data_IF_417346750839
#
_entry.id   IF_417346750839
#
_cell.length_a   1.000
_cell.length_b   1.000
_cell.length_c   1.000
_cell.angle_alpha   90.00
_cell.angle_beta   90.00
_cell.angle_gamma   90.00
#
_symmetry.space_group_name_H-M   'P 1'
#
loop_
_entity.id
_entity.type
_entity.pdbx_description
1 polymer ?
#
# COMPACT_ATOMS: atom_id res chain seq x y z
N UNK A 1 44.52 -22.42 35.07
CA UNK A 1 42.59 -22.22 35.69
C UNK A 1 42.44 -23.21 34.73
N UNK A 2 41.14 -23.36 35.97
CA UNK A 2 40.73 -24.68 36.40
C UNK A 2 39.72 -24.96 34.94
N UNK A 3 39.51 -26.27 33.68
CA UNK A 3 38.70 -26.32 33.01
C UNK A 3 37.31 -26.23 32.94
N UNK A 4 37.07 -26.38 34.35
CA UNK A 4 35.26 -25.98 34.72
C UNK A 4 34.90 -24.70 34.33
N UNK A 5 36.19 -23.06 34.79
CA UNK A 5 36.14 -21.90 34.46
C UNK A 5 36.13 -21.43 33.35
N UNK A 6 36.68 -22.21 32.50
CA UNK A 6 37.09 -21.87 30.86
C UNK A 6 35.53 -22.01 30.25
N UNK A 7 34.73 -23.60 30.33
CA UNK A 7 33.76 -23.90 29.98
C UNK A 7 32.68 -22.98 30.47
N UNK A 8 32.24 -22.43 31.61
CA UNK A 8 31.10 -21.65 32.12
C UNK A 8 31.87 -19.45 30.94
N UNK A 9 32.73 -19.71 31.12
CA UNK A 9 33.26 -18.46 30.46
C UNK A 9 32.93 -18.55 28.86
N UNK A 10 32.89 -19.68 28.40
CA UNK A 10 32.94 -19.90 26.72
C UNK A 10 31.44 -19.96 26.76
N UNK A 11 30.31 -20.17 27.58
CA UNK A 11 28.98 -20.42 27.63
C UNK A 11 28.48 -19.44 27.56
N UNK A 12 28.88 -18.02 28.90
CA UNK A 12 28.28 -17.48 29.14
C UNK A 12 28.63 -16.52 27.34
N UNK A 13 29.76 -16.51 27.20
CA UNK A 13 30.07 -15.15 26.31
C UNK A 13 29.23 -15.87 25.01
N UNK A 14 29.07 -17.29 24.22
CA UNK A 14 28.12 -17.86 23.58
C UNK A 14 26.70 -17.22 23.60
N UNK A 15 26.24 -17.31 24.95
CA UNK A 15 24.67 -16.77 25.08
C UNK A 15 24.77 -15.03 24.83
N UNK A 16 25.37 -14.69 25.23
CA UNK A 16 25.55 -13.37 25.14
C UNK A 16 25.21 -12.29 23.83
N UNK A 17 26.52 -13.62 22.76
CA UNK A 17 26.11 -13.14 21.17
C UNK A 17 25.01 -13.59 20.67
N UNK A 18 24.34 -14.82 21.55
CA UNK A 18 23.36 -14.93 20.72
C UNK A 18 21.71 -13.82 21.38
N UNK A 19 22.06 -13.39 22.16
CA UNK A 19 21.33 -12.47 22.77
C UNK A 19 21.28 -10.93 21.62
N UNK A 20 22.29 -10.84 21.22
CA UNK A 20 22.45 -9.36 20.26
C UNK A 20 21.76 -9.67 18.68
N UNK A 21 21.46 -10.81 18.33
CA UNK A 21 21.02 -11.06 17.26
C UNK A 21 19.35 -10.98 17.23
N UNK A 22 18.71 -11.30 18.21
CA UNK A 22 17.49 -10.85 18.21
C UNK A 22 17.09 -9.05 18.20
N UNK A 23 17.95 -8.60 17.13
CA UNK A 23 17.15 -7.48 17.16
C UNK A 23 15.44 -7.61 16.81
N UNK A 24 14.45 -6.18 17.74
CA UNK A 24 13.27 -6.73 17.12
C UNK A 24 13.30 -6.46 15.95
N UNK A 25 12.57 -7.35 14.83
CA UNK A 25 11.93 -7.14 14.29
C UNK A 25 10.65 -5.81 14.26
N UNK A 26 11.71 -4.30 13.81
CA UNK A 26 10.82 -3.08 13.87
C UNK A 26 9.55 -3.68 12.53
N UNK A 27 8.25 -3.60 13.16
CA UNK A 27 7.20 -3.51 12.31
C UNK A 27 7.79 -2.53 11.18
N UNK A 28 7.77 -2.98 9.60
CA UNK A 28 7.78 -2.68 8.76
C UNK A 28 6.81 -1.39 8.19
N UNK A 29 6.60 -0.05 8.72
CA UNK A 29 5.99 0.88 8.42
C UNK A 29 5.30 0.52 7.01
N UNK A 30 3.94 0.16 6.79
CA UNK A 30 3.30 0.04 5.52
C UNK A 30 3.32 1.34 4.56
N UNK A 31 4.16 0.91 3.42
CA UNK A 31 4.27 2.02 2.88
C UNK A 31 3.35 2.41 2.27
N UNK A 32 3.46 3.75 1.54
CA UNK A 32 1.92 4.71 0.94
C UNK A 32 3.22 4.50 -0.66
N UNK A 33 1.84 3.79 -1.49
CA UNK A 33 2.99 3.40 -2.97
C UNK A 33 2.51 4.55 -3.85
N UNK A 34 3.40 5.64 -4.29
CA UNK A 34 3.88 5.59 -4.93
C UNK A 34 4.56 5.65 -6.38
N UNK A 35 5.20 6.67 -7.11
CA UNK A 35 5.57 6.62 -7.97
C UNK A 35 6.92 5.65 -8.08
N UNK A 36 7.86 5.79 -7.36
CA UNK A 36 8.87 5.15 -7.02
C UNK A 36 9.22 3.10 -6.68
N UNK A 37 7.66 3.01 -6.37
CA UNK A 37 7.99 1.56 -5.74
C UNK A 37 6.80 1.35 -7.59
N UNK A 38 5.72 2.22 -7.99
CA UNK A 38 5.27 2.29 -9.02
C UNK A 38 5.93 1.84 -10.28
N UNK A 39 6.51 2.54 -10.66
CA UNK A 39 7.36 2.63 -12.00
C UNK A 39 8.09 1.35 -12.19
N UNK A 40 8.80 0.94 -11.46
CA UNK A 40 9.20 -0.43 -11.23
C UNK A 40 8.91 -1.69 -11.24
N UNK A 41 7.44 -1.54 -10.74
CA UNK A 41 6.53 -2.51 -10.50
C UNK A 41 6.28 -3.46 -11.64
N UNK A 42 6.06 -4.73 -11.39
CA UNK A 42 5.69 -5.35 -13.07
C UNK A 42 3.75 -5.63 -13.11
N UNK A 43 3.91 -5.32 -13.77
CA UNK A 43 2.17 -5.54 -14.52
C UNK A 43 1.30 -6.18 -13.70
N UNK A 44 1.56 -7.64 -12.96
CA UNK A 44 0.82 -8.39 -12.38
C UNK A 44 0.91 -7.94 -10.53
N UNK A 45 2.50 -6.86 -10.15
CA UNK A 45 2.05 -6.21 -8.57
C UNK A 45 1.21 -4.78 -8.87
N UNK A 46 1.07 -4.24 -9.89
CA UNK A 46 0.38 -3.10 -10.09
C UNK A 46 -1.30 -3.79 -10.05
N UNK A 47 -1.34 -5.12 -10.65
CA UNK A 47 -3.25 -5.46 -10.78
C UNK A 47 -3.53 -5.89 -9.40
N UNK A 48 -2.37 -6.66 -8.64
CA UNK A 48 -2.21 -7.15 -7.01
C UNK A 48 -2.73 -5.47 -6.09
N UNK A 49 -1.95 -4.69 -6.54
CA UNK A 49 -2.28 -3.63 -5.34
C UNK A 49 -3.61 -2.95 -5.84
N UNK A 50 -3.79 -3.07 -6.81
CA UNK A 50 -5.48 -2.43 -7.12
C UNK A 50 -6.59 -3.01 -7.00
N UNK A 51 -6.69 -4.76 -6.80
CA UNK A 51 -7.34 -5.50 -6.49
C UNK A 51 -7.29 -5.36 -5.23
N UNK A 52 -6.38 -5.13 -4.08
CA UNK A 52 -6.54 -4.87 -2.86
C UNK A 52 -7.03 -4.04 -2.48
N UNK A 53 -6.95 -2.79 -3.18
CA UNK A 53 -7.74 -1.08 -2.99
C UNK A 53 -9.10 -1.67 -3.41
N UNK A 54 -9.49 -2.24 -4.36
CA UNK A 54 -11.18 -2.25 -4.84
C UNK A 54 -12.09 -3.97 -4.26
N UNK A 55 -10.75 -4.33 -3.10
CA UNK A 55 -11.38 -5.51 -2.12
C UNK A 55 -11.73 -4.73 -1.14
N UNK A 56 -10.77 -3.34 0.10
CA UNK A 56 -11.34 -2.63 0.32
C UNK A 56 -12.19 -1.92 0.26
N UNK A 57 -12.39 -1.29 -0.78
CA UNK A 57 -13.44 -0.46 -0.91
C UNK A 57 -15.29 -1.64 -1.24
N UNK A 58 -15.18 -2.79 -1.98
CA UNK A 58 -15.93 -3.38 -1.83
C UNK A 58 -16.33 -4.46 -0.01
N UNK A 59 -15.47 -4.81 0.63
CA UNK A 59 -15.91 -4.51 2.59
C UNK A 59 -16.57 -3.07 3.07
N UNK A 60 -16.44 -2.11 2.69
CA UNK A 60 -16.79 -0.88 3.59
C UNK A 60 -18.12 -0.95 2.68
N UNK A 61 -18.19 -0.79 1.24
CA UNK A 61 -20.05 -0.94 0.78
C UNK A 61 -20.78 -1.90 1.25
N UNK A 62 -20.13 -3.46 1.73
CA UNK A 62 -20.85 -4.28 2.29
C UNK A 62 -21.29 -3.98 3.76
N UNK A 63 -20.48 -3.75 4.79
CA UNK A 63 -20.22 -3.39 5.80
C UNK A 63 -21.82 -2.08 6.48
N UNK A 64 -21.68 -0.87 4.75
CA UNK A 64 -22.93 -0.35 5.49
C UNK A 64 -24.08 -0.84 4.78
N UNK A 65 -23.96 -1.64 3.55
CA UNK A 65 -25.27 -2.06 2.49
C UNK A 65 -25.86 -0.91 2.03
N UNK A 66 -26.80 -0.80 2.47
CA UNK A 66 -28.22 0.24 2.10
C UNK A 66 -27.78 1.42 2.91
N UNK A 67 -27.01 1.91 4.28
CA UNK A 67 -26.90 2.64 5.17
C UNK A 67 -25.70 3.07 4.61
N UNK A 68 -25.12 3.74 3.42
CA UNK A 68 -23.81 4.20 3.20
C UNK A 68 -24.00 5.72 3.81
N UNK A 69 -22.44 5.83 4.56
CA UNK A 69 -22.51 6.76 4.93
C UNK A 69 -22.19 8.16 3.74
N UNK A 70 -22.61 9.08 4.94
CA UNK A 70 -22.26 10.69 3.86
C UNK A 70 -20.84 11.08 3.93
N UNK A 71 -20.51 11.70 2.57
CA UNK A 71 -19.23 12.59 2.01
C UNK A 71 -18.48 12.92 3.11
N UNK A 72 -19.04 13.63 4.22
CA UNK A 72 -18.51 13.93 5.47
C UNK A 72 -17.88 12.73 6.38
N UNK A 73 -18.40 11.49 6.36
CA UNK A 73 -17.82 10.86 6.61
C UNK A 73 -16.95 9.32 6.17
N UNK A 74 -17.54 9.30 4.92
CA UNK A 74 -16.66 8.67 4.07
C UNK A 74 -16.18 9.37 2.27
N UNK A 75 -15.23 8.92 1.96
CA UNK A 75 -14.86 9.18 0.81
C UNK A 75 -15.08 8.00 -0.50
N UNK A 76 -15.27 6.86 0.16
CA UNK A 76 -15.75 5.85 -0.50
C UNK A 76 -16.77 5.66 -1.25
N UNK A 77 -17.90 6.26 -0.97
CA UNK A 77 -18.99 6.40 -1.97
C UNK A 77 -19.00 7.31 -3.27
N UNK A 78 -17.93 8.52 -3.13
CA UNK A 78 -17.97 9.35 -3.99
C UNK A 78 -16.76 8.80 -5.13
N UNK A 79 -16.00 7.54 -4.56
CA UNK A 79 -14.90 7.09 -4.82
C UNK A 79 -15.52 6.41 -6.38
N UNK A 80 -16.52 5.00 -5.72
CA UNK A 80 -17.29 4.24 -6.38
C UNK A 80 -18.01 5.00 -7.35
N UNK A 81 -18.37 6.12 -7.27
CA UNK A 81 -19.57 6.59 -8.39
C UNK A 81 -18.55 6.90 -9.42
N UNK A 82 -17.44 8.38 -9.22
CA UNK A 82 -15.90 8.96 -10.03
C UNK A 82 -15.73 7.49 -10.58
N UNK A 83 -15.10 6.39 -10.27
CA UNK A 83 -14.97 4.91 -10.73
C UNK A 83 -15.73 4.19 -11.74
N UNK A 84 -16.82 5.14 -11.36
CA UNK A 84 -18.09 3.94 -12.95
C UNK A 84 -17.30 3.74 -14.34
N UNK A 85 -17.58 2.59 -14.83
CA UNK A 85 -17.03 2.06 -16.57
C UNK A 85 -15.38 2.01 -16.40
N UNK A 86 -14.87 2.26 -15.26
CA UNK A 86 -13.01 1.82 -15.17
C UNK A 86 -13.10 0.54 -14.99
N UNK A 87 -12.22 -0.35 -15.54
CA UNK A 87 -11.89 -1.52 -15.38
C UNK A 87 -10.11 -1.07 -14.55
N UNK A 88 -9.85 -2.47 -13.89
CA UNK A 88 -8.48 -2.72 -13.30
C UNK A 88 -7.28 -2.42 -14.02
N UNK A 89 -7.71 -2.56 -15.36
CA UNK A 89 -6.58 -2.46 -16.50
C UNK A 89 -7.08 -0.76 -17.08
N UNK A 90 -8.12 -0.18 -16.92
CA UNK A 90 -7.85 1.25 -17.65
C UNK A 90 -7.83 2.58 -16.23
N UNK A 91 -7.47 1.94 -14.97
CA UNK A 91 -7.11 2.50 -13.99
C UNK A 91 -5.64 2.26 -13.87
N UNK A 92 -4.77 1.01 -14.47
CA UNK A 92 -3.94 1.20 -14.59
C UNK A 92 -2.81 1.56 -15.39
N UNK A 93 -3.39 1.96 -16.45
CA UNK A 93 -2.89 2.49 -17.78
C UNK A 93 -2.75 3.82 -16.94
N UNK A 94 -3.79 4.12 -16.96
CA UNK A 94 -3.88 5.84 -16.35
C UNK A 94 -3.01 6.49 -15.52
N UNK A 95 -2.73 5.54 -14.37
CA UNK A 95 -1.72 5.78 -13.19
C UNK A 95 -0.27 5.78 -14.38
N UNK A 96 -0.02 4.86 -14.74
CA UNK A 96 1.25 4.23 -15.88
C UNK A 96 1.19 6.06 -16.67
N UNK A 97 0.19 6.45 -17.35
CA UNK A 97 0.32 7.41 -18.16
C UNK A 97 0.83 8.73 -17.41
N UNK A 98 -0.16 8.98 -16.35
CA UNK A 98 0.58 10.05 -15.36
C UNK A 98 1.56 10.35 -15.31
N UNK A 99 2.14 8.96 -14.73
CA UNK A 99 3.83 9.21 -14.07
C UNK A 99 5.01 9.02 -15.49
N UNK A 100 4.58 8.56 -16.37
CA UNK A 100 5.21 8.96 -17.56
C UNK A 100 4.99 10.33 -18.15
N UNK A 101 4.26 10.91 -17.75
CA UNK A 101 4.05 12.15 -18.34
C UNK A 101 4.08 13.51 -17.16
N UNK A 102 4.45 12.86 -16.50
CA UNK A 102 4.84 13.53 -14.88
C UNK A 102 6.41 12.98 -13.92
N UNK A 103 7.47 12.85 -14.82
CA UNK A 103 8.90 12.48 -13.86
C UNK A 103 9.27 13.15 -12.67
N UNK A 104 8.83 13.97 -12.06
CA UNK A 104 9.32 15.09 -11.10
C UNK A 104 8.42 14.58 -9.78
N UNK A 105 6.84 13.68 -10.42
CA UNK A 105 5.82 13.49 -9.54
C UNK A 105 6.05 12.39 -8.66
N UNK A 106 7.41 11.86 -9.03
CA UNK A 106 7.04 10.48 -8.32
C UNK A 106 6.98 9.95 -6.43
N UNK A 107 7.06 11.46 -6.41
CA UNK A 107 6.46 10.89 -4.98
C UNK A 107 4.97 11.18 -4.36
N UNK A 108 4.23 11.47 -5.24
CA UNK A 108 3.08 11.79 -5.17
C UNK A 108 2.07 10.08 -5.37
N UNK A 109 1.54 10.28 -4.61
CA UNK A 109 1.21 9.03 -3.78
C UNK A 109 0.11 8.17 -5.44
N UNK A 110 -0.14 6.38 -5.35
CA UNK A 110 -0.58 6.66 -6.42
C UNK A 110 -2.63 6.31 -6.13
N UNK A 111 -2.76 6.07 -4.67
CA UNK A 111 -4.25 6.82 -4.73
C UNK A 111 -4.68 8.12 -5.44
N UNK A 112 -3.64 8.80 -4.86
CA UNK A 112 -3.91 10.05 -5.15
C UNK A 112 -4.41 10.48 -6.42
N UNK A 113 -3.01 10.02 -7.28
CA UNK A 113 -3.73 9.82 -9.08
C UNK A 113 -5.15 9.62 -9.09
N UNK A 114 -5.44 8.44 -8.42
CA UNK A 114 -6.51 7.07 -8.83
C UNK A 114 -7.78 8.51 -8.67
N UNK A 115 -7.57 9.17 -7.21
CA UNK A 115 -8.37 10.03 -6.87
C UNK A 115 -8.36 11.32 -7.72
N UNK A 116 -7.64 12.03 -8.01
CA UNK A 116 -7.97 13.12 -8.55
C UNK A 116 -7.89 13.05 -9.66
N UNK A 117 -7.73 12.40 -10.46
CA UNK A 117 -6.82 12.40 -12.02
C UNK A 117 -7.70 11.30 -12.59
N UNK A 118 -8.81 10.36 -11.80
CA UNK A 118 -9.93 9.93 -12.24
C UNK A 118 -11.17 9.61 -11.69
N UNK A 119 -11.02 9.56 -10.56
CA UNK A 119 -12.60 9.80 -9.85
C UNK A 119 -13.27 10.87 -9.77
N UNK A 120 -12.24 11.92 -9.47
CA UNK A 120 -13.16 13.27 -9.28
C UNK A 120 -13.64 13.82 -10.71
N UNK A 121 -12.97 13.66 -11.72
CA UNK A 121 -12.98 14.04 -13.21
C UNK A 121 -14.46 13.04 -13.21
N UNK A 122 -14.53 11.16 -13.08
CA UNK A 122 -15.62 10.67 -13.62
C UNK A 122 -16.34 10.94 -12.97
N UNK A 123 -17.05 11.87 -11.63
CA UNK A 123 -18.33 12.68 -10.84
C UNK A 123 -18.60 13.17 -11.56
N UNK A 124 -18.18 14.31 -12.77
CA UNK A 124 -18.85 15.12 -13.96
C UNK A 124 -19.43 14.73 -14.67
N UNK A 125 -19.00 13.30 -15.31
CA UNK A 125 -19.55 12.66 -16.47
C UNK A 125 -21.15 12.34 -16.14
N UNK A 126 -21.97 12.63 -16.83
CA UNK A 126 -24.01 12.40 -16.95
C UNK A 126 -24.31 10.81 -16.97
#
# INVERSE_FOLDING_TARGET
MSPQLQLRTALSAACMTLALTCAPARAAEVPIVNGEQWTTSSEAVKKAYLVGMANMVQVEMAYYGQNMPTDAQSFVPRLSKGMQGQSLDSVRQGVDKWYAANPQGLKRPVLDIIWFEMAVPGLQKK
#
